data_IF_626480875356
#
_entry.id   IF_626480875356
#
_cell.length_a   1.000
_cell.length_b   1.000
_cell.length_c   1.000
_cell.angle_alpha   90.00
_cell.angle_beta   90.00
_cell.angle_gamma   90.00
#
_symmetry.space_group_name_H-M   'P 1'
#
loop_
_entity.id
_entity.type
_entity.pdbx_description
1 polymer ?
#
# COMPACT_ATOMS: atom_id res chain seq x y z
N UNK A 1 46.35 -12.22 -41.69
CA UNK A 1 47.80 -11.28 -41.19
C UNK A 1 47.39 -11.31 -39.86
N UNK A 2 48.52 -12.15 -39.70
CA UNK A 2 49.12 -12.44 -37.37
C UNK A 2 49.39 -10.62 -37.27
N UNK A 3 49.74 -10.94 -36.10
CA UNK A 3 50.26 -10.62 -34.97
C UNK A 3 50.08 -10.00 -33.68
N UNK A 4 50.30 -11.52 -33.11
CA UNK A 4 50.56 -11.75 -31.83
C UNK A 4 51.81 -11.05 -31.29
N UNK A 5 51.51 -10.33 -29.83
CA UNK A 5 52.53 -9.75 -29.09
C UNK A 5 52.04 -10.09 -27.56
N UNK A 6 52.88 -11.22 -26.81
CA UNK A 6 52.78 -12.20 -25.36
C UNK A 6 54.01 -10.54 -24.83
N UNK A 7 53.91 -10.34 -23.47
CA UNK A 7 54.94 -9.95 -22.34
C UNK A 7 53.76 -10.11 -21.00
N UNK A 8 54.08 -11.29 -20.63
CA UNK A 8 55.40 -11.73 -19.27
C UNK A 8 55.40 -11.32 -18.25
N UNK A 9 54.87 -12.27 -17.66
CA UNK A 9 55.07 -11.74 -15.55
C UNK A 9 55.93 -11.88 -14.99
N UNK A 10 56.24 -11.27 -13.74
CA UNK A 10 57.17 -10.96 -12.75
C UNK A 10 56.00 -10.98 -11.36
N UNK A 11 56.55 -12.32 -10.58
CA UNK A 11 56.37 -13.05 -9.32
C UNK A 11 57.54 -11.87 -8.53
N UNK A 12 56.44 -11.47 -7.29
CA UNK A 12 57.60 -10.93 -6.12
C UNK A 12 56.60 -11.20 -4.67
N UNK A 13 57.32 -12.39 -4.61
CA UNK A 13 56.81 -12.78 -3.10
C UNK A 13 57.50 -11.76 -1.61
N UNK A 14 57.21 -11.89 -0.48
CA UNK A 14 57.65 -11.44 0.30
C UNK A 14 56.87 -11.22 1.26
N UNK A 15 56.57 -11.26 2.72
CA UNK A 15 56.73 -12.67 3.46
C UNK A 15 56.07 -11.74 5.10
N UNK A 16 55.92 -13.39 5.67
CA UNK A 16 54.70 -13.42 6.94
C UNK A 16 55.54 -12.25 7.98
N UNK A 17 54.60 -11.90 9.28
CA UNK A 17 54.64 -11.27 10.68
C UNK A 17 53.19 -10.88 11.19
N UNK A 18 52.95 -12.12 11.50
CA UNK A 18 52.57 -12.00 13.20
C UNK A 18 53.17 -12.07 14.11
N UNK A 19 52.89 -11.52 15.33
CA UNK A 19 51.53 -11.37 16.05
C UNK A 19 52.09 -10.26 17.15
N UNK A 20 51.03 -9.66 17.53
CA UNK A 20 50.99 -8.93 19.06
C UNK A 20 49.67 -8.71 19.86
N UNK A 21 49.86 -9.56 20.97
CA UNK A 21 47.90 -9.04 21.82
C UNK A 21 48.08 -7.95 22.32
N UNK A 22 46.99 -7.44 23.10
CA UNK A 22 46.59 -6.53 24.28
C UNK A 22 46.38 -5.25 23.37
N UNK A 23 45.44 -4.30 24.05
CA UNK A 23 45.01 -3.63 24.96
C UNK A 23 42.82 -3.69 24.76
N UNK A 24 42.93 -4.37 25.89
CA UNK A 24 41.63 -4.56 26.56
C UNK A 24 41.85 -2.90 27.45
N UNK A 25 40.65 -1.68 27.35
CA UNK A 25 40.17 -0.93 28.46
C UNK A 25 39.56 -0.06 27.93
N UNK A 26 38.34 -0.26 28.30
CA UNK A 26 37.62 1.21 28.65
C UNK A 26 36.90 2.21 28.35
N UNK A 27 35.49 1.52 27.58
CA UNK A 27 34.02 3.17 27.51
C UNK A 27 33.91 2.62 28.53
N UNK A 28 34.18 2.61 29.70
CA UNK A 28 32.47 3.32 30.83
C UNK A 28 31.94 4.62 30.33
N UNK A 29 30.46 4.79 30.81
CA UNK A 29 29.65 4.89 31.19
C UNK A 29 29.28 7.13 30.48
N UNK A 30 28.32 6.75 29.99
CA UNK A 30 27.17 7.55 30.18
C UNK A 30 25.83 7.24 30.46
N UNK A 31 25.43 7.20 31.30
CA UNK A 31 23.72 6.99 31.78
C UNK A 31 23.67 8.44 31.75
N UNK A 32 22.48 9.13 30.89
CA UNK A 32 21.98 9.91 31.04
C UNK A 32 20.32 9.46 31.77
N UNK A 33 20.33 9.91 33.03
CA UNK A 33 19.43 9.70 33.98
C UNK A 33 17.42 10.19 33.55
N UNK A 34 17.02 9.74 32.82
CA UNK A 34 15.53 10.22 32.56
C UNK A 34 15.11 9.29 33.64
N UNK A 35 14.05 9.80 34.90
CA UNK A 35 13.92 9.08 35.90
C UNK A 35 12.16 8.48 35.14
N UNK A 36 11.95 7.00 35.84
CA UNK A 36 11.22 6.35 35.73
C UNK A 36 11.30 5.53 37.31
N UNK A 37 11.01 5.43 38.04
CA UNK A 37 10.55 4.85 39.15
C UNK A 37 9.81 3.39 38.91
N UNK A 38 10.58 2.89 38.20
CA UNK A 38 9.99 1.00 37.52
C UNK A 38 11.09 0.26 38.84
N UNK A 39 10.03 -0.35 39.75
CA UNK A 39 10.93 -1.84 40.27
C UNK A 39 11.38 -2.59 39.56
N UNK A 40 12.61 -2.86 39.83
CA UNK A 40 13.57 -3.52 39.37
C UNK A 40 13.53 -4.74 39.45
N UNK A 41 12.58 -5.59 38.86
CA UNK A 41 11.97 -7.41 39.33
C UNK A 41 13.39 -7.89 38.28
N UNK A 42 14.16 -8.72 39.38
CA UNK A 42 15.33 -9.78 38.07
C UNK A 42 14.20 -10.93 38.01
N UNK A 43 14.83 -11.00 36.24
CA UNK A 43 14.23 -12.22 36.23
C UNK A 43 14.99 -13.42 36.49
N UNK A 44 13.87 -14.49 36.18
CA UNK A 44 14.10 -15.87 36.81
C UNK A 44 15.36 -16.71 35.73
N UNK A 45 15.81 -16.46 35.02
CA UNK A 45 16.82 -16.95 33.94
C UNK A 45 18.17 -16.94 34.55
N UNK A 46 19.35 -17.62 33.77
CA UNK A 46 20.52 -17.82 34.14
C UNK A 46 20.80 -16.68 34.18
N UNK A 47 21.94 -15.89 34.96
CA UNK A 47 22.27 -14.35 35.17
C UNK A 47 21.43 -13.12 35.20
N UNK A 48 19.98 -13.79 36.24
CA UNK A 48 19.00 -12.48 35.82
C UNK A 48 18.35 -12.31 34.66
N UNK A 49 18.26 -12.78 33.60
CA UNK A 49 17.79 -12.61 32.68
C UNK A 49 16.22 -12.87 33.19
N UNK A 50 15.36 -11.89 32.09
CA UNK A 50 13.75 -11.89 32.18
C UNK A 50 13.42 -12.90 30.76
N UNK A 51 12.87 -14.07 31.79
CA UNK A 51 12.37 -14.94 30.86
C UNK A 51 10.89 -14.98 29.85
N UNK A 52 10.54 -16.11 29.24
CA UNK A 52 9.23 -15.54 28.30
C UNK A 52 8.27 -15.88 29.88
N UNK A 53 8.46 -16.76 30.76
CA UNK A 53 7.24 -17.05 31.66
C UNK A 53 7.36 -16.26 33.10
N UNK A 54 8.82 -14.89 33.07
CA UNK A 54 8.21 -13.96 33.73
C UNK A 54 7.33 -13.10 33.05
N UNK A 55 7.43 -13.07 31.83
CA UNK A 55 6.54 -12.04 31.01
C UNK A 55 5.16 -12.82 31.07
N UNK A 56 4.99 -13.75 30.65
CA UNK A 56 3.69 -14.35 30.87
C UNK A 56 2.89 -14.35 32.54
N UNK A 57 4.03 -14.41 33.17
CA UNK A 57 3.04 -14.68 34.71
C UNK A 57 2.70 -12.81 35.42
N UNK A 58 3.82 -12.21 34.89
CA UNK A 58 3.60 -10.98 35.03
C UNK A 58 2.34 -10.31 34.39
N UNK A 59 1.68 -10.81 33.35
CA UNK A 59 0.58 -10.32 31.88
C UNK A 59 -0.65 -10.99 32.97
N UNK A 60 -0.53 -12.27 33.31
CA UNK A 60 -1.64 -13.01 34.14
C UNK A 60 -1.70 -12.30 35.18
N UNK A 61 -0.90 -11.83 36.01
CA UNK A 61 -1.25 -10.69 36.95
C UNK A 61 -1.61 -9.55 37.00
N UNK A 62 -1.57 -9.02 36.24
CA UNK A 62 -2.11 -7.32 35.34
C UNK A 62 -3.08 -7.72 35.39
N UNK A 63 -3.69 -8.80 34.05
CA UNK A 63 -4.62 -9.10 33.59
C UNK A 63 -6.22 -9.09 34.39
N UNK A 64 -5.96 -9.40 35.71
CA UNK A 64 -7.10 -9.95 36.15
C UNK A 64 -7.52 -9.36 36.81
N UNK A 65 -8.50 -8.33 36.75
CA UNK A 65 -9.62 -7.85 36.88
C UNK A 65 -10.97 -8.49 36.09
N UNK A 66 -11.91 -9.39 37.30
CA UNK A 66 -12.99 -9.62 36.98
C UNK A 66 -14.32 -9.03 36.34
N UNK A 67 -14.52 -8.97 35.19
CA UNK A 67 -15.67 -8.35 34.79
C UNK A 67 -16.61 -9.36 35.26
N UNK A 68 -17.47 -9.30 35.88
CA UNK A 68 -18.53 -9.85 36.09
C UNK A 68 -19.45 -10.03 34.60
N UNK A 69 -19.44 -11.40 34.19
CA UNK A 69 -20.59 -11.61 33.39
C UNK A 69 -21.71 -11.76 33.98
N UNK A 70 -22.97 -10.76 33.25
CA UNK A 70 -24.43 -10.69 33.53
C UNK A 70 -24.87 -12.18 32.79
N UNK A 71 -25.79 -12.99 32.89
CA UNK A 71 -25.82 -14.59 32.38
C UNK A 71 -27.11 -13.86 31.58
N UNK A 72 -27.25 -14.66 30.18
CA UNK A 72 -27.71 -14.12 28.99
C UNK A 72 -29.22 -14.79 29.68
N UNK A 73 -30.32 -14.04 29.10
CA UNK A 73 -31.64 -13.86 29.26
C UNK A 73 -31.27 -15.38 28.06
N UNK A 74 -32.12 -16.60 28.67
CA UNK A 74 -32.80 -17.38 28.25
C UNK A 74 -33.92 -17.56 27.50
N UNK A 75 -34.19 -17.31 25.94
CA UNK A 75 -35.36 -16.78 25.05
C UNK A 75 -36.11 -18.29 25.05
N UNK A 76 -37.01 -18.09 26.03
CA UNK A 76 -37.69 -19.31 25.64
C UNK A 76 -39.01 -19.45 24.20
N UNK A 77 -38.93 -20.34 23.72
CA UNK A 77 -39.46 -19.97 22.48
C UNK A 77 -41.20 -20.23 23.04
N UNK A 78 -42.13 -18.88 22.17
CA UNK A 78 -43.43 -19.09 23.02
C UNK A 78 -44.24 -19.59 21.18
N UNK A 79 -45.45 -20.21 21.49
CA UNK A 79 -46.10 -21.20 20.11
C UNK A 79 -46.69 -20.14 19.43
N UNK A 80 -46.74 -20.25 18.33
CA UNK A 80 -47.20 -19.71 17.42
C UNK A 80 -48.62 -19.62 17.47
N UNK A 81 -49.58 -18.29 17.43
CA UNK A 81 -51.13 -18.00 17.57
C UNK A 81 -51.68 -18.71 16.12
N UNK A 82 -52.61 -19.09 16.20
CA UNK A 82 -53.65 -19.69 15.00
C UNK A 82 -54.63 -18.36 14.65
N UNK A 83 -54.89 -18.36 14.07
CA UNK A 83 -56.00 -17.47 13.02
C UNK A 83 -57.39 -17.88 13.56
N UNK A 84 -57.93 -16.73 14.52
CA UNK A 84 -59.24 -16.73 14.13
C UNK A 84 -60.01 -15.70 13.45
N UNK A 85 -61.01 -15.92 12.42
CA UNK A 85 -61.72 -14.52 11.97
C UNK A 85 -62.42 -14.25 12.56
N UNK A 86 -62.85 -12.95 12.92
CA UNK A 86 -63.66 -12.17 13.75
C UNK A 86 -64.10 -10.77 12.77
N UNK A 87 -65.40 -10.72 12.41
CA UNK A 87 -66.20 -10.03 12.02
C UNK A 87 -66.13 -8.45 12.49
N UNK A 88 -65.96 -7.72 11.51
CA UNK A 88 -65.83 -5.63 11.47
C UNK A 88 -67.34 -5.66 12.23
N UNK A 89 -66.99 -4.64 13.12
CA UNK A 89 -68.11 -3.54 13.97
C UNK A 89 -67.50 -2.23 13.60
N UNK A 90 -68.22 -1.47 13.15
CA UNK A 90 -68.01 -0.20 12.46
C UNK A 90 -67.54 1.35 14.10
N UNK A 91 -66.49 1.59 13.53
CA UNK A 91 -65.90 2.73 14.74
C UNK A 91 -66.49 4.22 14.18
N UNK A 92 -66.78 4.66 15.30
CA UNK A 92 -67.69 5.67 15.49
C UNK A 92 -66.03 7.08 15.25
N UNK A 93 -66.08 7.96 14.67
CA UNK A 93 -64.66 8.58 14.89
C UNK A 93 -64.57 9.71 16.11
N UNK A 94 -63.43 9.49 16.40
CA UNK A 94 -62.73 9.70 17.82
C UNK A 94 -62.51 11.47 17.70
N UNK A 95 -62.37 12.29 18.23
CA UNK A 95 -62.21 13.72 18.10
C UNK A 95 -60.83 13.99 17.84
N UNK A 96 -60.68 14.80 17.12
CA UNK A 96 -59.33 15.04 16.69
C UNK A 96 -58.78 16.13 17.99
N UNK A 97 -57.27 15.56 18.01
CA UNK A 97 -56.27 16.41 19.65
C UNK A 97 -56.30 17.29 18.85
N UNK A 98 -55.83 18.68 19.83
CA UNK A 98 -55.19 19.72 19.31
C UNK A 98 -53.79 19.98 19.07
N UNK A 99 -53.24 20.55 18.03
CA UNK A 99 -51.92 20.06 17.20
C UNK A 99 -51.32 20.44 18.58
N UNK A 100 -49.94 19.91 18.35
CA UNK A 100 -48.38 20.50 19.54
C UNK A 100 -48.20 22.31 18.80
N UNK A 101 -47.94 22.65 20.01
CA UNK A 101 -47.47 24.20 19.67
C UNK A 101 -45.94 24.00 19.14
N UNK A 102 -45.59 25.02 18.38
CA UNK A 102 -44.39 24.94 17.45
C UNK A 102 -43.27 25.02 18.75
N UNK A 103 -42.37 23.90 18.78
CA UNK A 103 -41.22 24.06 20.24
C UNK A 103 -40.04 25.24 19.20
N UNK A 104 -40.09 25.85 21.07
CA UNK A 104 -38.92 27.10 20.24
C UNK A 104 -37.67 26.52 19.16
N UNK A 105 -37.44 27.50 18.68
CA UNK A 105 -36.20 27.36 17.35
C UNK A 105 -35.35 27.60 18.14
N UNK A 106 -34.06 26.83 18.68
CA UNK A 106 -32.89 26.92 18.96
C UNK A 106 -32.22 27.52 17.97
N UNK A 107 -31.61 29.02 18.04
CA UNK A 107 -30.49 30.03 17.39
C UNK A 107 -29.72 28.99 17.05
N UNK A 108 -29.67 28.64 15.62
CA UNK A 108 -28.03 27.80 14.96
C UNK A 108 -27.52 28.73 15.05
N UNK A 109 -26.50 29.29 16.18
CA UNK A 109 -24.80 29.78 15.72
C UNK A 109 -24.78 29.63 14.90
N UNK A 110 -24.24 30.59 13.81
CA UNK A 110 -23.43 30.39 12.11
C UNK A 110 -21.94 29.52 12.81
N UNK A 111 -22.21 28.47 12.08
CA UNK A 111 -21.03 27.75 11.86
C UNK A 111 -20.05 28.90 11.33
N UNK A 112 -18.27 28.26 11.64
CA UNK A 112 -17.13 28.97 11.62
C UNK A 112 -17.03 28.98 9.67
N UNK A 113 -17.18 30.35 9.36
CA UNK A 113 -16.93 29.85 8.18
C UNK A 113 -15.32 29.15 7.73
N UNK A 114 -15.18 28.74 6.78
CA UNK A 114 -13.81 27.80 6.77
C UNK A 114 -13.10 28.93 6.21
N UNK A 115 -11.89 29.45 7.49
CA UNK A 115 -10.48 29.76 7.46
C UNK A 115 -9.60 29.35 6.28
N UNK A 116 -10.14 30.34 5.04
CA UNK A 116 -9.35 30.27 4.23
C UNK A 116 -7.64 30.62 4.87
N UNK A 117 -7.02 29.62 4.97
CA UNK A 117 -5.76 29.81 5.54
C UNK A 117 -4.84 30.46 3.96
N UNK A 118 -4.55 32.19 3.96
CA UNK A 118 -3.85 32.87 3.03
C UNK A 118 -2.45 32.29 3.70
N UNK A 119 -2.08 31.67 2.62
CA UNK A 119 -0.58 31.20 2.64
C UNK A 119 0.16 33.06 2.34
N UNK A 120 0.89 33.58 3.32
CA UNK A 120 1.78 34.80 2.97
C UNK A 120 2.36 35.14 1.86
N UNK A 121 1.89 35.67 1.03
CA UNK A 121 2.46 35.95 -0.27
C UNK A 121 3.84 36.16 -0.05
N UNK A 122 4.69 34.85 -0.44
CA UNK A 122 6.02 34.88 -0.57
C UNK A 122 6.83 35.59 -1.80
N UNK A 123 7.01 37.04 -1.02
CA UNK A 123 7.84 38.32 -1.86
C UNK A 123 9.46 37.64 -2.49
N UNK A 124 9.33 37.44 -3.40
CA UNK A 124 10.16 36.68 -4.56
C UNK A 124 11.19 38.15 -4.61
N UNK A 125 12.71 38.06 -3.80
CA UNK A 125 13.55 38.38 -4.10
C UNK A 125 14.14 38.42 -5.61
N UNK A 126 14.11 39.61 -6.19
CA UNK A 126 14.91 39.21 -7.61
C UNK A 126 15.60 38.34 -7.54
N UNK A 127 16.20 37.26 -8.48
CA UNK A 127 17.24 36.37 -8.34
C UNK A 127 18.29 36.98 -8.37
N UNK A 128 19.24 36.35 -7.64
CA UNK A 128 20.82 36.61 -7.25
C UNK A 128 21.60 36.28 -8.80
N UNK A 129 22.38 36.44 -9.21
CA UNK A 129 23.21 35.95 -10.43
C UNK A 129 23.32 34.48 -9.88
N UNK A 130 23.49 33.99 -8.46
CA UNK A 130 23.90 32.75 -8.83
C UNK A 130 22.59 31.98 -8.71
N UNK A 131 21.26 32.47 -8.67
CA UNK A 131 20.02 31.39 -8.80
C UNK A 131 19.16 31.90 -10.46
N UNK A 132 18.74 30.83 -10.99
CA UNK A 132 18.12 30.77 -12.03
C UNK A 132 16.65 30.11 -11.98
N UNK A 133 15.87 31.06 -12.60
CA UNK A 133 14.17 31.30 -12.38
C UNK A 133 13.98 30.27 -13.75
N UNK A 134 13.17 29.01 -13.60
CA UNK A 134 12.88 28.17 -14.37
C UNK A 134 10.96 27.98 -13.96
N UNK A 135 10.54 28.92 -15.56
CA UNK A 135 9.01 28.85 -15.24
C UNK A 135 8.35 27.26 -15.32
N UNK A 136 7.48 26.95 -14.25
CA UNK A 136 6.66 25.42 -14.71
C UNK A 136 5.82 25.19 -15.28
N UNK A 137 6.15 24.51 -16.18
CA UNK A 137 5.52 23.86 -17.33
C UNK A 137 3.71 23.86 -17.33
N UNK A 138 3.00 23.70 -17.75
CA UNK A 138 1.44 23.79 -17.74
C UNK A 138 1.51 22.15 -17.26
N UNK A 139 1.88 21.21 -17.87
CA UNK A 139 1.49 19.59 -16.80
C UNK A 139 1.95 19.97 -15.42
N UNK A 140 3.02 20.68 -14.82
CA UNK A 140 3.82 20.68 -13.88
C UNK A 140 2.61 21.61 -12.97
N UNK A 141 2.08 22.57 -13.38
CA UNK A 141 1.80 23.52 -12.61
C UNK A 141 -0.07 22.99 -12.05
N UNK A 142 -0.71 21.76 -13.26
CA UNK A 142 -1.90 20.44 -13.02
C UNK A 142 -1.39 19.67 -12.23
N UNK A 143 -0.64 19.11 -12.04
CA UNK A 143 0.06 18.09 -11.17
C UNK A 143 -0.19 18.49 -9.93
N UNK A 144 1.00 19.66 -9.59
CA UNK A 144 0.82 20.30 -8.57
C UNK A 144 -0.32 20.76 -8.12
N UNK A 145 -1.45 21.69 -8.44
CA UNK A 145 -2.56 21.63 -7.47
C UNK A 145 -3.76 20.03 -7.62
N UNK A 146 -3.43 19.41 -8.42
CA UNK A 146 -3.79 17.92 -8.42
C UNK A 146 -3.50 17.60 -6.89
N UNK A 147 -2.43 17.30 -6.41
CA UNK A 147 -1.24 16.88 -5.71
C UNK A 147 -1.43 17.13 -4.10
N UNK A 148 -1.64 18.68 -4.06
CA UNK A 148 -2.04 19.99 -3.46
C UNK A 148 -3.05 19.47 -2.91
N UNK A 149 -4.23 19.23 -3.66
CA UNK A 149 -5.53 19.10 -3.55
C UNK A 149 -5.94 17.38 -2.39
N UNK A 150 -5.04 16.33 -3.13
CA UNK A 150 -5.31 15.14 -2.78
C UNK A 150 -4.69 15.32 -1.20
N UNK A 151 -3.82 15.55 -0.84
CA UNK A 151 -3.27 15.48 0.14
C UNK A 151 -3.87 16.44 1.52
N UNK A 152 -4.57 17.47 0.83
CA UNK A 152 -5.39 18.25 1.82
C UNK A 152 -7.06 17.57 2.00
N UNK A 153 -7.46 16.93 1.47
CA UNK A 153 -8.76 16.20 1.18
C UNK A 153 -8.71 14.87 1.61
N UNK A 154 -8.03 13.98 1.15
CA UNK A 154 -7.47 12.69 1.44
C UNK A 154 -6.74 12.40 3.10
N UNK A 155 -7.36 11.89 4.37
CA UNK A 155 -6.28 10.71 5.34
C UNK A 155 -5.75 10.33 4.77
N UNK A 156 -4.42 10.67 4.07
CA UNK A 156 -3.67 9.32 4.01
C UNK A 156 -2.81 8.79 4.83
N UNK A 157 -2.82 7.05 5.05
CA UNK A 157 -2.58 6.26 5.73
C UNK A 157 -1.74 5.73 4.77
N UNK A 158 -0.45 4.48 5.46
CA UNK A 158 0.36 3.88 4.39
C UNK A 158 0.67 2.32 5.13
N UNK A 159 1.21 1.92 4.28
CA UNK A 159 1.33 0.47 4.52
C UNK A 159 1.96 -0.43 3.50
N UNK A 160 3.10 -0.69 4.05
CA UNK A 160 4.06 -1.67 2.90
C UNK A 160 4.33 -3.21 3.06
N UNK A 161 4.40 -3.57 2.26
CA UNK A 161 4.65 -5.75 2.38
C UNK A 161 5.95 -5.70 1.43
N UNK A 162 6.43 -6.75 1.93
CA UNK A 162 7.96 -7.26 1.30
C UNK A 162 7.02 -8.20 0.56
N UNK A 163 7.49 -8.52 -0.45
CA UNK A 163 7.49 -9.96 -1.25
C UNK A 163 8.31 -10.44 -2.26
N UNK A 164 8.06 -12.09 -1.90
CA UNK A 164 9.14 -12.89 -2.50
C UNK A 164 8.72 -13.07 -4.29
N UNK A 165 9.28 -12.71 -5.32
CA UNK A 165 9.28 -12.78 -6.21
C UNK A 165 9.64 -14.06 -6.88
N UNK A 166 10.84 -14.67 -6.53
CA UNK A 166 10.92 -16.07 -6.77
C UNK A 166 9.93 -16.90 -8.06
N UNK A 167 8.52 -16.91 -7.32
CA UNK A 167 7.83 -17.38 -8.19
C UNK A 167 6.97 -16.95 -9.40
N UNK A 168 7.05 -15.62 -9.93
CA UNK A 168 6.90 -14.83 -11.13
C UNK A 168 8.16 -15.10 -11.54
N UNK A 169 9.64 -15.14 -11.13
CA UNK A 169 10.35 -14.93 -12.05
C UNK A 169 10.92 -16.17 -12.53
N UNK A 170 10.16 -17.55 -11.83
CA UNK A 170 10.92 -19.00 -12.57
C UNK A 170 9.78 -18.88 -13.67
N UNK A 171 8.37 -18.02 -13.69
CA UNK A 171 7.72 -18.22 -15.01
C UNK A 171 8.02 -17.31 -16.16
N UNK A 172 7.92 -15.78 -15.57
CA UNK A 172 8.48 -14.87 -16.33
C UNK A 172 10.25 -15.51 -17.41
N UNK A 173 10.89 -16.54 -16.52
CA UNK A 173 12.58 -16.36 -16.86
C UNK A 173 12.20 -17.81 -17.99
N UNK A 174 11.39 -18.48 -17.68
CA UNK A 174 10.89 -19.49 -18.65
C UNK A 174 10.30 -18.93 -19.79
N UNK A 175 9.19 -18.42 -19.62
CA UNK A 175 8.67 -17.85 -21.48
C UNK A 175 9.13 -16.76 -21.40
N UNK A 176 10.29 -15.41 -21.32
CA UNK A 176 10.49 -14.33 -22.04
C UNK A 176 10.47 -14.48 -22.90
N UNK A 177 11.37 -15.08 -23.60
CA UNK A 177 12.09 -15.10 -25.36
C UNK A 177 11.50 -14.92 -26.20
N UNK A 178 10.14 -16.11 -25.71
CA UNK A 178 8.99 -17.08 -26.45
C UNK A 178 7.86 -15.65 -26.58
N UNK A 179 7.65 -14.92 -25.39
CA UNK A 179 6.89 -14.10 -25.04
C UNK A 179 7.38 -12.85 -26.12
N UNK A 180 8.60 -12.06 -25.99
CA UNK A 180 9.47 -11.56 -26.48
C UNK A 180 9.11 -11.25 -28.31
N UNK A 181 9.22 -12.45 -28.98
CA UNK A 181 8.47 -13.01 -30.24
C UNK A 181 7.39 -13.12 -30.73
N UNK A 182 6.58 -13.22 -29.81
CA UNK A 182 5.19 -13.45 -30.21
C UNK A 182 4.68 -12.07 -29.84
N UNK A 183 4.65 -10.81 -29.22
CA UNK A 183 4.72 -9.74 -28.67
C UNK A 183 5.53 -8.72 -29.11
N UNK A 184 6.72 -8.84 -29.60
CA UNK A 184 7.05 -7.70 -29.70
C UNK A 184 7.77 -6.74 -28.52
N UNK A 185 7.72 -7.27 -27.41
CA UNK A 185 8.52 -6.47 -26.07
C UNK A 185 8.23 -7.27 -24.94
N UNK A 186 9.53 -6.89 -23.96
CA UNK A 186 9.95 -7.49 -22.58
C UNK A 186 8.60 -7.88 -21.57
N UNK A 187 8.54 -9.42 -21.36
CA UNK A 187 7.76 -9.22 -19.73
C UNK A 187 8.13 -9.27 -18.81
N UNK A 188 8.07 -8.09 -18.20
CA UNK A 188 8.66 -7.21 -16.59
C UNK A 188 7.31 -7.71 -15.50
N UNK A 189 7.77 -7.65 -14.54
CA UNK A 189 6.86 -7.92 -13.00
C UNK A 189 5.91 -7.21 -12.61
N UNK A 190 5.83 -5.70 -14.17
CA UNK A 190 4.86 -5.19 -13.49
C UNK A 190 3.11 -5.75 -13.80
N UNK A 191 2.97 -6.40 -15.26
CA UNK A 191 1.49 -7.26 -15.43
C UNK A 191 1.47 -8.14 -14.45
N UNK A 192 2.27 -9.21 -14.05
CA UNK A 192 2.02 -9.78 -12.58
C UNK A 192 1.47 -9.10 -11.50
N UNK A 193 2.07 -8.36 -11.00
CA UNK A 193 1.68 -7.25 -9.78
C UNK A 193 0.41 -6.49 -10.12
N UNK A 194 -0.40 -5.71 -11.24
CA UNK A 194 -1.32 -6.01 -11.88
C UNK A 194 -2.44 -6.80 -11.81
N UNK A 195 -1.76 -7.75 -12.46
CA UNK A 195 -3.09 -9.27 -12.56
C UNK A 195 -3.63 -9.36 -11.32
N UNK A 196 -2.50 -9.44 -9.95
CA UNK A 196 -2.60 -9.65 -8.32
C UNK A 196 -3.33 -8.68 -7.59
N UNK A 197 -3.39 -7.78 -8.07
CA UNK A 197 -3.62 -6.46 -7.23
C UNK A 197 -5.06 -6.59 -8.11
N UNK A 198 -5.73 -7.06 -9.45
CA UNK A 198 -6.67 -6.72 -9.51
C UNK A 198 -7.97 -8.10 -9.09
N UNK A 199 -7.02 -9.40 -8.84
CA UNK A 199 -7.60 -10.39 -7.91
C UNK A 199 -8.46 -10.17 -6.35
N UNK A 200 -7.29 -9.46 -6.15
CA UNK A 200 -7.07 -8.70 -4.78
C UNK A 200 -8.39 -7.93 -4.66
N UNK A 201 -8.58 -7.07 -5.56
CA UNK A 201 -9.77 -6.38 -5.29
C UNK A 201 -10.94 -6.53 -5.64
N UNK A 202 -10.89 -7.59 -5.77
CA UNK A 202 -12.41 -8.72 -6.24
C UNK A 202 -12.83 -9.28 -4.78
N UNK A 203 -11.68 -9.35 -4.18
CA UNK A 203 -11.74 -9.68 -2.62
C UNK A 203 -11.94 -8.60 -1.57
N UNK A 204 -11.45 -7.27 -1.33
CA UNK A 204 -11.30 -6.00 -0.99
C UNK A 204 -12.46 -4.59 -1.76
N UNK A 205 -13.43 -5.06 -2.34
CA UNK A 205 -13.76 -3.79 -3.33
C UNK A 205 -13.75 -2.47 -2.86
N UNK A 206 -13.35 -1.96 -1.53
CA UNK A 206 -13.71 -0.69 -0.95
C UNK A 206 -12.45 0.21 -1.70
N UNK A 207 -11.27 -0.64 -1.45
CA UNK A 207 -10.52 0.24 -2.24
C UNK A 207 -10.27 0.29 -3.54
N UNK A 208 -11.20 -0.18 -4.18
CA UNK A 208 -11.87 -0.04 -5.35
C UNK A 208 -12.57 0.82 -5.60
N UNK A 209 -12.60 2.00 -4.91
CA UNK A 209 -13.81 3.48 -4.46
C UNK A 209 -13.45 4.92 -5.10
N UNK A 210 -14.13 5.37 -4.84
CA UNK A 210 -14.14 6.96 -4.30
C UNK A 210 -15.02 7.68 -3.33
N UNK A 211 -14.96 8.46 -2.49
CA UNK A 211 -15.82 9.74 -1.81
C UNK A 211 -16.47 10.57 -2.63
N UNK A 212 -17.57 10.86 -2.21
CA UNK A 212 -18.34 11.65 -2.55
C UNK A 212 -19.48 11.67 -1.37
N UNK A 213 -18.57 13.25 -0.73
CA UNK A 213 -20.03 13.79 0.27
C UNK A 213 -19.33 12.42 1.54
N UNK A 214 -20.51 12.19 2.16
CA UNK A 214 -20.40 11.09 3.15
C UNK A 214 -20.81 10.14 2.51
N UNK A 215 -20.04 9.28 0.90
CA UNK A 215 -20.54 8.19 0.88
C UNK A 215 -19.13 7.43 0.29
N UNK A 216 -19.13 6.01 0.34
CA UNK A 216 -18.33 5.27 -0.39
C UNK A 216 -18.91 4.88 -1.94
N UNK A 217 -18.31 5.09 -3.22
CA UNK A 217 -18.91 4.72 -4.09
C UNK A 217 -17.52 3.68 -4.56
N UNK A 218 -18.69 2.38 -4.38
CA UNK A 218 -17.64 0.97 -4.50
C UNK A 218 -17.40 0.79 -6.47
N UNK A 219 -16.79 0.89 -6.93
CA UNK A 219 -16.52 0.24 -8.65
C UNK A 219 -16.39 -1.35 -8.78
N UNK A 220 -17.64 -1.67 -9.20
CA UNK A 220 -17.86 -2.83 -9.62
C UNK A 220 -17.43 -3.06 -10.94
N UNK A 221 -16.07 -2.48 -11.12
CA UNK A 221 -14.92 -2.48 -12.92
C UNK A 221 -14.01 -1.97 -12.09
N UNK A 222 -13.17 -2.83 -13.21
CA UNK A 222 -11.21 -2.45 -12.21
C UNK A 222 -10.74 -1.86 -13.78
N UNK A 223 -10.95 -0.28 -13.17
CA UNK A 223 -10.26 0.73 -14.76
C UNK A 223 -8.79 1.36 -13.97
N UNK A 224 -7.63 0.57 -14.87
CA UNK A 224 -6.19 0.18 -13.59
C UNK A 224 -5.63 1.58 -14.33
N UNK A 225 -5.38 2.57 -13.46
CA UNK A 225 -4.20 3.29 -13.99
C UNK A 225 -2.76 2.94 -14.07
N UNK A 226 -1.99 3.15 -14.63
CA UNK A 226 -0.80 3.15 -14.36
C UNK A 226 0.24 4.63 -14.79
N UNK A 227 0.80 4.23 -13.87
CA UNK A 227 1.85 6.07 -13.96
C UNK A 227 2.90 5.87 -14.72
N UNK A 228 2.91 6.66 -15.82
CA UNK A 228 4.32 6.55 -16.92
C UNK A 228 4.87 7.82 -16.73
N UNK A 229 6.00 7.99 -16.66
CA UNK A 229 7.11 8.76 -16.72
C UNK A 229 7.38 9.38 -17.74
N UNK A 230 7.64 10.80 -18.43
CA UNK A 230 7.88 11.57 -19.87
C UNK A 230 9.07 11.76 -19.47
N UNK A 231 9.94 11.17 -19.37
CA UNK A 231 11.61 11.73 -19.35
C UNK A 231 11.98 12.67 -18.40
N UNK A 232 11.39 12.79 -17.25
CA UNK A 232 10.69 14.11 -16.32
C UNK A 232 10.50 15.23 -16.85
N UNK A 233 9.92 15.19 -17.93
CA UNK A 233 8.91 16.51 -18.36
C UNK A 233 7.44 16.04 -17.55
N UNK A 234 7.36 15.38 -16.91
CA UNK A 234 6.00 14.95 -16.21
C UNK A 234 5.59 13.68 -16.04
N UNK A 235 4.16 13.33 -15.58
CA UNK A 235 3.48 11.84 -15.24
C UNK A 235 1.89 11.87 -15.72
N UNK A 236 1.68 11.05 -16.58
CA UNK A 236 0.60 10.49 -16.92
C UNK A 236 0.15 8.95 -16.13
N UNK A 237 -1.20 9.04 -16.07
CA UNK A 237 -1.89 7.61 -15.52
C UNK A 237 -2.77 7.49 -16.79
N UNK A 238 -2.34 6.76 -18.03
CA UNK A 238 -3.26 5.91 -18.70
C UNK A 238 -3.76 4.92 -18.00
N UNK A 239 -5.23 4.82 -18.84
CA UNK A 239 -6.04 3.63 -17.77
C UNK A 239 -6.08 2.16 -18.39
N UNK A 240 -5.87 1.15 -17.99
CA UNK A 240 -5.86 -0.11 -18.96
C UNK A 240 -7.97 -0.52 -18.18
N UNK A 241 -8.33 -0.39 -19.25
CA UNK A 241 -9.93 -0.18 -18.89
C UNK A 241 -10.02 -1.74 -19.18
N UNK A 242 -11.52 -1.94 -18.15
CA UNK A 242 -11.55 -3.39 -17.84
C UNK A 242 -10.87 -4.43 -17.46
N UNK A 243 -9.99 -3.95 -16.39
CA UNK A 243 -9.04 -4.98 -16.09
C UNK A 243 -9.49 -6.25 -15.66
N UNK A 244 -10.22 -6.46 -14.57
CA UNK A 244 -11.42 -7.50 -14.05
C UNK A 244 -11.10 -8.52 -15.22
N UNK A 245 -11.40 -8.29 -16.44
CA UNK A 245 -12.24 -9.39 -17.35
C UNK A 245 -10.82 -9.53 -17.83
N UNK A 246 -9.58 -8.90 -17.54
CA UNK A 246 -8.56 -9.45 -18.56
C UNK A 246 -7.16 -10.45 -18.36
N UNK A 247 -6.97 -11.22 -18.57
CA UNK A 247 -6.04 -12.40 -18.28
C UNK A 247 -4.71 -11.03 -18.27
N UNK A 248 -3.46 -11.75 -17.95
CA UNK A 248 -2.13 -11.06 -17.55
C UNK A 248 -1.67 -10.86 -18.75
N UNK A 249 -1.47 -11.49 -20.24
CA UNK A 249 -1.10 -11.21 -21.52
C UNK A 249 -1.68 -9.58 -21.96
N UNK A 250 -3.18 -9.90 -21.61
CA UNK A 250 -4.01 -9.01 -22.05
C UNK A 250 -3.43 -7.38 -21.49
N UNK A 251 -3.44 -7.75 -20.36
CA UNK A 251 -2.49 -6.44 -19.16
C UNK A 251 -1.24 -6.05 -19.85
N UNK A 252 -0.64 -7.41 -20.26
CA UNK A 252 1.13 -6.62 -20.75
C UNK A 252 1.08 -5.86 -21.94
N UNK A 253 0.14 -5.97 -22.98
CA UNK A 253 0.15 -5.47 -24.07
C UNK A 253 -0.44 -4.12 -24.11
N UNK A 254 -1.45 -3.81 -23.28
CA UNK A 254 -2.03 -2.80 -23.06
C UNK A 254 -0.98 -2.04 -22.31
N UNK A 255 -0.48 -1.96 -21.07
CA UNK A 255 0.39 -1.42 -20.42
C UNK A 255 1.68 -0.84 -21.58
N UNK A 256 2.24 -1.98 -22.28
CA UNK A 256 3.14 -1.65 -22.99
C UNK A 256 2.66 -0.59 -24.36
N UNK A 257 1.68 -0.71 -24.71
CA UNK A 257 1.17 0.24 -25.77
C UNK A 257 0.97 1.33 -25.23
N UNK A 258 -0.02 1.68 -24.06
CA UNK A 258 -0.50 2.95 -23.72
C UNK A 258 0.70 3.78 -23.02
N UNK A 259 2.08 2.64 -22.16
CA UNK A 259 3.41 3.70 -22.10
C UNK A 259 4.01 4.16 -22.88
N UNK A 260 3.88 3.03 -24.25
CA UNK A 260 4.74 3.90 -25.56
C UNK A 260 3.99 4.98 -25.63
N UNK A 261 2.75 5.14 -25.98
CA UNK A 261 1.77 6.03 -26.73
C UNK A 261 2.07 7.48 -25.79
N UNK A 262 2.16 7.26 -24.44
CA UNK A 262 2.28 7.87 -23.30
C UNK A 262 3.60 9.00 -23.50
N UNK A 263 4.52 8.12 -23.57
CA UNK A 263 5.94 8.92 -24.12
C UNK A 263 6.04 9.63 -25.18
N UNK A 264 5.52 8.81 -26.47
CA UNK A 264 5.12 9.76 -27.43
C UNK A 264 3.54 10.63 -27.51
N UNK A 265 3.12 11.42 -26.38
CA UNK A 265 2.27 12.44 -26.20
C UNK A 265 1.18 11.86 -27.44
N UNK A 266 0.95 10.63 -27.30
CA UNK A 266 0.16 10.27 -28.30
C UNK A 266 -1.63 9.43 -27.63
N UNK A 267 -1.55 9.98 -26.45
CA UNK A 267 -2.82 9.56 -25.72
C UNK A 267 -3.56 10.27 -25.68
N UNK A 268 -5.20 9.87 -26.40
CA UNK A 268 -6.05 10.89 -25.93
C UNK A 268 -6.43 11.13 -24.46
N UNK A 269 -7.63 12.18 -24.58
CA UNK A 269 -8.13 12.44 -23.28
C UNK A 269 -8.47 11.89 -22.50
N UNK A 270 -9.77 10.08 -23.18
CA UNK A 270 -10.05 9.34 -22.53
C UNK A 270 -9.71 8.37 -22.00
N UNK A 271 -8.05 7.94 -22.71
CA UNK A 271 -7.38 7.40 -22.12
C UNK A 271 -6.25 7.55 -20.97
N UNK A 272 -6.77 8.83 -20.00
CA UNK A 272 -5.72 9.27 -19.24
C UNK A 272 -6.95 9.99 -17.81
N UNK A 273 -8.28 9.51 -18.04
CA UNK A 273 -9.35 9.42 -17.62
C UNK A 273 -10.05 8.50 -16.66
N UNK A 274 -10.53 8.78 -15.63
CA UNK A 274 -11.94 7.28 -14.89
C UNK A 274 -10.96 6.36 -14.48
N UNK A 275 -9.76 6.69 -13.85
CA UNK A 275 -8.86 5.00 -13.18
C UNK A 275 -9.78 5.16 -12.07
N UNK A 276 -9.80 3.51 -11.68
CA UNK A 276 -10.74 3.55 -10.30
C UNK A 276 -9.32 2.94 -9.21
N UNK A 277 -8.32 2.78 -9.98
CA UNK A 277 -7.10 2.03 -8.72
C UNK A 277 -5.99 2.69 -9.78
N UNK A 278 -4.75 3.22 -8.93
CA UNK A 278 -3.67 3.18 -9.75
C UNK A 278 -2.22 2.38 -9.36
N UNK A 279 -1.48 2.12 -10.06
CA UNK A 279 0.14 1.70 -9.75
C UNK A 279 1.09 2.86 -10.24
N UNK A 280 1.81 3.12 -9.25
CA UNK A 280 2.89 4.25 -9.93
C UNK A 280 4.66 2.45 -10.03
N UNK A 281 5.07 2.82 -10.86
CA UNK A 281 6.09 2.09 -10.84
C UNK A 281 7.56 2.81 -10.56
N UNK A 282 7.88 3.28 -9.43
CA UNK A 282 9.46 3.44 -9.01
C UNK A 282 10.36 2.94 -9.15
N UNK A 283 10.57 1.23 -9.65
CA UNK A 283 11.41 0.31 -9.64
C UNK A 283 12.54 0.29 -10.73
N UNK A 284 12.07 0.80 -11.63
CA UNK A 284 13.15 0.95 -12.58
C UNK A 284 14.26 2.43 -11.97
N UNK A 285 13.95 2.98 -11.53
CA UNK A 285 14.64 4.36 -10.96
C UNK A 285 15.53 3.83 -9.23
N UNK A 286 15.25 2.46 -8.92
CA UNK A 286 15.99 1.82 -8.04
C UNK A 286 15.50 2.39 -6.67
N UNK A 287 14.18 3.07 -6.67
CA UNK A 287 13.17 3.38 -5.38
C UNK A 287 13.36 1.85 -4.69
N UNK A 288 13.53 1.85 -3.00
CA UNK A 288 13.08 0.87 -2.30
C UNK A 288 12.10 0.59 -1.58
N UNK A 289 11.74 2.03 -1.15
CA UNK A 289 10.30 2.20 -0.85
C UNK A 289 10.00 3.66 -1.22
N UNK A 290 8.72 4.00 -1.82
CA UNK A 290 8.06 5.32 -2.39
C UNK A 290 6.57 5.40 -1.82
N UNK A 291 6.03 6.36 -1.03
CA UNK A 291 4.90 6.72 -0.41
C UNK A 291 4.47 7.78 -1.50
N UNK A 292 3.46 7.06 -2.36
CA UNK A 292 2.83 7.54 -3.43
C UNK A 292 1.34 8.44 -3.10
N UNK A 293 1.31 9.66 -3.52
CA UNK A 293 -0.08 10.56 -3.17
C UNK A 293 -1.16 9.67 -3.80
N UNK A 294 -2.37 9.65 -3.29
CA UNK A 294 -3.66 9.00 -4.05
C UNK A 294 -4.09 10.07 -5.00
N UNK A 295 -4.04 9.51 -5.81
CA UNK A 295 -4.96 10.57 -7.50
C UNK A 295 -6.46 10.25 -7.15
N UNK A 296 -6.64 11.73 -6.93
CA UNK A 296 -7.79 11.84 -6.65
C UNK A 296 -8.88 11.12 -7.85
N UNK A 297 -10.39 10.84 -7.88
CA UNK A 297 -11.00 10.72 -6.68
C UNK A 297 -10.69 9.49 -5.85
N UNK A 298 -9.92 8.45 -6.23
CA UNK A 298 -9.68 7.38 -5.67
C UNK A 298 -8.86 7.14 -4.57
N UNK A 299 -9.54 6.04 -3.76
CA UNK A 299 -8.97 5.96 -2.27
C UNK A 299 -7.90 5.56 -1.53
N UNK A 300 -7.15 4.80 -2.96
CA UNK A 300 -5.50 4.02 -2.83
C UNK A 300 -5.06 4.77 -4.38
N UNK A 301 -3.56 4.27 -4.12
CA UNK A 301 -2.64 3.92 -4.99
C UNK A 301 -1.34 2.96 -4.43
N UNK A 302 -0.88 2.10 -5.67
CA UNK A 302 0.16 1.16 -5.25
C UNK A 302 1.27 1.81 -5.68
N UNK A 303 2.34 1.81 -5.08
CA UNK A 303 3.44 2.05 -5.70
C UNK A 303 4.52 0.69 -5.87
N UNK A 304 4.95 0.14 -6.90
CA UNK A 304 6.04 -0.85 -7.05
C UNK A 304 7.73 -0.61 -6.96
N UNK A 305 8.21 -0.75 -5.88
CA UNK A 305 9.40 -0.47 -5.56
C UNK A 305 10.70 -1.38 -6.61
N UNK A 306 11.87 -1.18 -6.22
CA UNK A 306 12.89 -2.25 -6.99
C UNK A 306 12.57 -3.51 -6.72
N UNK A 307 13.01 -4.53 -7.51
CA UNK A 307 12.95 -5.95 -7.01
C UNK A 307 14.64 -6.06 -7.41
N UNK A 308 15.09 -6.78 -6.04
CA UNK A 308 16.38 -6.92 -6.39
C UNK A 308 16.81 -8.32 -5.71
N UNK A 309 17.60 -8.77 -6.02
CA UNK A 309 18.22 -9.96 -5.32
C UNK A 309 18.48 -9.95 -3.80
N UNK A 310 17.84 -10.88 -3.09
CA UNK A 310 18.26 -10.81 -1.65
C UNK A 310 18.30 -12.04 -0.82
N UNK A 311 19.04 -12.65 0.02
CA UNK A 311 19.20 -13.55 0.86
C UNK A 311 17.78 -13.72 1.59
N UNK A 312 16.89 -14.90 1.06
CA UNK A 312 15.49 -15.15 1.84
C UNK A 312 15.98 -16.58 3.20
N UNK A 313 15.25 -16.69 3.62
CA UNK A 313 15.26 -17.88 4.54
C UNK A 313 13.75 -18.80 3.24
N UNK A 314 14.40 -19.85 2.60
CA UNK A 314 13.72 -20.67 1.94
C UNK A 314 13.04 -22.00 2.79
N UNK A 315 11.90 -22.26 2.80
CA UNK A 315 11.73 -23.94 3.26
C UNK A 315 11.61 -24.60 2.45
N UNK A 316 12.29 -26.29 2.94
CA UNK A 316 12.48 -26.63 1.56
C UNK A 316 11.32 -27.92 2.21
N UNK A 317 10.85 -28.91 1.08
CA UNK A 317 10.14 -29.60 1.33
C UNK A 317 10.14 -30.97 2.40
N UNK A 318 11.25 -30.97 3.35
CA UNK A 318 11.56 -31.71 4.45
C UNK A 318 11.14 -31.05 5.47
N UNK A 319 10.97 -29.53 5.45
CA UNK A 319 10.20 -28.84 6.46
C UNK A 319 11.75 -27.76 6.77
N UNK A 320 12.76 -28.58 6.21
CA UNK A 320 13.91 -27.48 6.96
C UNK A 320 14.53 -26.04 6.46
N UNK A 321 14.94 -25.69 6.75
CA UNK A 321 15.29 -24.20 6.37
C UNK A 321 16.56 -24.01 5.64
N UNK A 322 16.75 -23.53 4.58
CA UNK A 322 17.96 -22.93 3.76
C UNK A 322 17.91 -21.61 3.45
N UNK A 323 19.39 -20.72 3.20
CA UNK A 323 19.14 -19.42 2.81
C UNK A 323 19.52 -19.60 1.01
N UNK A 324 18.10 -19.44 0.52
CA UNK A 324 18.36 -18.78 -0.80
C UNK A 324 18.45 -17.58 -1.27
N UNK A 325 18.81 -17.34 -2.31
CA UNK A 325 18.86 -15.66 -3.57
C UNK A 325 17.47 -15.59 -4.27
N UNK A 326 16.77 -14.81 -3.61
CA UNK A 326 15.70 -14.61 -4.29
C UNK A 326 15.35 -13.00 -5.03
N UNK A 327 14.47 -12.39 -5.95
CA UNK A 327 14.46 -11.40 -6.27
C UNK A 327 13.20 -10.94 -5.40
N UNK A 328 13.00 -10.02 -4.80
CA UNK A 328 12.47 -9.61 -3.32
C UNK A 328 12.59 -7.94 -3.65
N UNK A 329 11.10 -7.62 -3.43
CA UNK A 329 10.44 -5.97 -3.55
C UNK A 329 9.75 -5.63 -2.76
N UNK A 330 9.46 -4.26 -2.46
CA UNK A 330 8.20 -4.15 -2.04
C UNK A 330 7.33 -3.45 -2.81
N UNK A 331 6.05 -3.95 -2.28
CA UNK A 331 4.82 -3.21 -2.28
C UNK A 331 4.27 -2.37 -1.23
N UNK A 332 4.09 -1.09 -1.74
CA UNK A 332 3.69 0.18 -1.17
C UNK A 332 2.54 1.05 -1.09
N UNK A 333 1.54 0.88 -0.53
CA UNK A 333 0.07 1.49 -0.59
C UNK A 333 0.19 2.80 0.20
N UNK A 334 -0.39 3.91 -0.57
CA UNK A 334 -1.71 5.19 0.29
C UNK A 334 -2.44 5.01 0.06
N UNK A 335 -3.64 5.25 1.43
CA UNK A 335 -4.75 4.73 1.00
C UNK A 335 -5.46 5.94 1.93
N UNK A 336 -6.78 6.14 1.88
CA UNK A 336 -7.60 7.13 2.74
C UNK A 336 -8.56 6.55 3.69
N UNK A 337 -7.47 6.68 5.32
CA UNK A 337 -8.49 6.25 6.07
C UNK A 337 -9.72 6.55 6.21
N UNK A 338 -10.74 7.56 5.53
CA UNK A 338 -11.79 7.81 5.67
C UNK A 338 -12.94 6.49 4.92
N UNK A 339 -11.83 6.25 3.99
CA UNK A 339 -12.74 4.92 3.34
C UNK A 339 -12.69 3.80 4.03
N UNK A 340 -11.62 3.00 4.73
CA UNK A 340 -11.15 1.85 5.74
C UNK A 340 -10.28 2.18 6.49
N UNK A 341 -10.59 0.68 7.70
CA UNK A 341 -9.12 1.02 8.83
C UNK A 341 -7.84 0.28 7.95
N UNK A 342 -6.82 0.21 8.58
CA UNK A 342 -5.43 -0.63 8.25
C UNK A 342 -5.67 -1.75 8.43
N UNK A 343 -6.55 -2.50 9.34
CA UNK A 343 -6.60 -4.41 8.62
C UNK A 343 -6.68 -4.39 7.83
N UNK A 344 -7.55 -3.77 7.02
CA UNK A 344 -8.56 -4.23 5.88
C UNK A 344 -7.35 -3.89 4.55
N UNK A 345 -6.14 -2.67 4.76
CA UNK A 345 -5.77 -2.37 4.05
C UNK A 345 -4.08 -3.98 4.04
N UNK A 346 -3.91 -3.97 5.72
CA UNK A 346 -3.24 -5.16 5.23
C UNK A 346 -3.81 -6.26 5.14
N UNK A 347 -5.00 -6.78 5.18
CA UNK A 347 -5.70 -8.11 4.11
C UNK A 347 -5.18 -7.94 2.81
N UNK A 348 -5.60 -6.76 2.10
CA UNK A 348 -5.41 -6.57 0.85
C UNK A 348 -3.80 -6.80 -0.26
N UNK A 349 -2.80 -6.36 1.08
CA UNK A 349 -1.55 -6.30 0.48
C UNK A 349 -1.44 -7.84 0.85
N UNK A 350 -1.74 -8.30 2.13
CA UNK A 350 -1.56 -9.58 1.94
C UNK A 350 -1.87 -10.55 1.21
N UNK A 351 -3.02 -10.30 0.64
CA UNK A 351 -3.99 -11.23 -0.71
C UNK A 351 -2.61 -11.25 -2.03
N UNK A 352 -2.90 -9.69 -2.64
CA UNK A 352 -1.76 -9.59 -3.32
C UNK A 352 -0.65 -10.39 -3.20
N UNK A 353 0.09 -10.24 -1.86
CA UNK A 353 1.57 -10.86 -1.66
C UNK A 353 0.75 -12.42 -1.39
N UNK A 354 0.45 -13.05 -1.41
CA UNK A 354 -0.22 -14.44 -1.77
C UNK A 354 -0.17 -14.87 -3.16
N UNK A 355 -0.90 -13.89 -3.90
CA UNK A 355 -1.08 -14.35 -5.09
C UNK A 355 0.04 -14.31 -5.73
N UNK A 356 1.50 -13.30 -5.56
CA UNK A 356 2.34 -13.18 -6.43
C UNK A 356 2.83 -14.19 -6.30
N UNK A 357 3.31 -15.06 -4.93
CA UNK A 357 4.01 -15.86 -4.28
C UNK A 357 3.72 -17.17 -4.36
N UNK A 358 2.01 -17.54 -4.84
CA UNK A 358 2.08 -18.93 -4.68
C UNK A 358 0.80 -19.01 -5.95
N UNK A 359 0.58 -18.36 -7.06
CA UNK A 359 -0.31 -18.61 -7.94
C UNK A 359 0.54 -19.44 -8.68
N UNK A 360 -0.06 -20.20 -9.50
CA UNK A 360 0.27 -20.87 -11.11
C UNK A 360 0.52 -20.15 -12.58
N UNK A 361 1.39 -18.71 -12.79
CA UNK A 361 1.14 -18.38 -13.59
C UNK A 361 1.69 -18.58 -14.99
N UNK A 362 1.58 -19.58 -15.20
CA UNK A 362 2.17 -20.29 -16.27
C UNK A 362 0.81 -20.67 -16.98
N UNK A 363 -0.68 -20.25 -16.31
CA UNK A 363 -2.04 -20.21 -16.90
C UNK A 363 -2.55 -19.52 -17.38
N UNK A 364 -1.99 -18.51 -16.93
CA UNK A 364 -2.12 -16.86 -17.74
C UNK A 364 -1.52 -16.25 -18.71
N UNK A 365 -0.18 -16.89 -19.49
CA UNK A 365 0.86 -16.24 -20.16
C UNK A 365 -0.07 -17.14 -21.52
#
# INVERSE_FOLDING_TARGET
>A
CASASRISASTSRRSAGEPSATASTALSDRRRSTGYSGSSRAGTGPGGRITREDVLDFIDRTGSTPVAQAPAPVVQAAPAPQVSATQAVPVAPAPVAPAPAPAPQVARTPAPAPVAASAPPTKFTAPSERETVLPLSKIRKLTASHMIMSQAVSAHAFSVVEVDYANVDATRSEVKDQFKQSEGFTLTYLPFIARAIVDALAEYPNLNASIEGDSLVVHNYVDLGIAVDLEFNGLLVPVVRSADGKRLRAIAREISDLATRARARKLTPDEIQGGTFTISNNGSAGSVLTMPIINQPQVAIMSTDAIVRKPVVARLSDGSESIAIHPVGNLAMSWDHRAFDGAYAAGFLSKVKRVLETQDWSAEI
#
